data_IF_385162866299
#
_entry.id   IF_385162866299
#
_cell.length_a   1.000
_cell.length_b   1.000
_cell.length_c   1.000
_cell.angle_alpha   90.00
_cell.angle_beta   90.00
_cell.angle_gamma   90.00
#
_symmetry.space_group_name_H-M   'P 1'
#
loop_
_entity.id
_entity.type
_entity.pdbx_description
1 polymer ?
#
# COMPACT_ATOMS: atom_id res chain seq x y z
N UNK A 1 -54.18 43.16 10.84
CA UNK A 1 -53.35 42.30 10.32
C UNK A 1 -51.67 42.12 10.00
N UNK A 2 -51.19 43.11 10.35
CA UNK A 2 -49.59 43.25 9.57
C UNK A 2 -48.57 42.93 10.92
N UNK A 3 -48.81 42.72 12.00
CA UNK A 3 -47.56 42.27 12.99
C UNK A 3 -47.56 40.80 13.07
N UNK A 4 -48.46 40.18 12.55
CA UNK A 4 -48.30 38.66 12.64
C UNK A 4 -47.14 37.96 11.34
N UNK A 5 -47.31 38.78 10.28
CA UNK A 5 -46.02 38.74 9.51
C UNK A 5 -44.63 39.00 9.86
N UNK A 6 -44.57 40.39 10.24
CA UNK A 6 -43.34 40.88 10.58
C UNK A 6 -42.64 39.59 12.06
N UNK A 7 -43.43 38.70 12.69
CA UNK A 7 -43.05 38.09 13.34
C UNK A 7 -42.76 36.51 12.80
N UNK A 8 -43.65 36.02 11.57
CA UNK A 8 -42.90 35.39 10.98
C UNK A 8 -41.52 35.54 10.46
N UNK A 9 -41.40 36.33 9.29
CA UNK A 9 -40.30 36.96 9.18
C UNK A 9 -38.78 36.64 9.99
N UNK A 10 -39.00 37.25 11.11
CA UNK A 10 -37.64 37.26 12.56
C UNK A 10 -37.67 35.49 12.54
N UNK A 11 -38.69 34.59 13.15
CA UNK A 11 -38.52 33.40 13.16
C UNK A 11 -38.13 32.88 11.77
N UNK A 12 -37.99 32.77 10.95
CA UNK A 12 -37.46 32.51 9.14
C UNK A 12 -35.61 32.73 9.44
N UNK A 13 -35.67 33.98 9.84
CA UNK A 13 -33.99 34.17 9.76
C UNK A 13 -33.13 33.69 11.05
N UNK A 14 -34.00 33.43 12.09
CA UNK A 14 -33.26 33.11 13.25
C UNK A 14 -32.37 31.23 12.97
N UNK A 15 -33.19 30.61 12.29
CA UNK A 15 -33.07 28.99 11.33
C UNK A 15 -31.89 28.90 10.79
N UNK A 16 -31.84 30.32 10.21
CA UNK A 16 -30.57 30.07 8.64
C UNK A 16 -29.04 30.04 9.08
N UNK A 17 -28.95 29.78 10.49
CA UNK A 17 -27.50 29.50 11.03
C UNK A 17 -26.67 28.56 10.54
N UNK A 18 -25.86 28.16 9.90
CA UNK A 18 -24.77 27.01 8.91
C UNK A 18 -24.50 26.48 10.04
N UNK A 19 -24.56 25.23 10.58
CA UNK A 19 -23.79 24.40 11.15
C UNK A 19 -22.52 24.02 10.49
N UNK A 20 -21.52 24.58 10.22
CA UNK A 20 -20.28 24.14 10.05
C UNK A 20 -19.64 23.20 11.41
N UNK A 21 -20.32 22.40 11.67
CA UNK A 21 -19.75 21.43 12.11
C UNK A 21 -18.24 20.78 11.33
N UNK A 22 -16.71 21.52 12.06
CA UNK A 22 -15.54 21.01 11.60
C UNK A 22 -15.32 19.60 12.79
N UNK A 23 -15.63 18.32 11.67
CA UNK A 23 -15.06 17.04 12.45
C UNK A 23 -13.96 17.32 12.97
N UNK A 24 -13.33 17.03 13.90
CA UNK A 24 -11.82 16.58 14.39
C UNK A 24 -11.77 15.61 14.03
N UNK A 25 -10.93 15.77 12.76
CA UNK A 25 -9.86 14.50 12.25
C UNK A 25 -8.69 14.21 12.93
N UNK A 26 -8.66 13.08 13.81
CA UNK A 26 -7.31 12.39 14.25
C UNK A 26 -6.52 12.60 13.40
N UNK A 27 -5.01 13.57 13.53
CA UNK A 27 -4.06 13.39 13.05
C UNK A 27 -3.00 11.91 13.11
N UNK A 28 -3.08 11.03 13.63
CA UNK A 28 -2.69 10.21 14.09
C UNK A 28 -3.73 9.26 14.13
N UNK A 29 -4.62 9.33 12.92
CA UNK A 29 -5.37 8.00 12.48
C UNK A 29 -4.41 6.96 11.13
N UNK A 30 -4.01 6.20 11.29
CA UNK A 30 -3.11 5.89 10.54
C UNK A 30 -4.29 5.45 9.27
N UNK A 31 -3.92 6.35 7.90
CA UNK A 31 -4.58 6.55 6.63
C UNK A 31 -3.89 5.36 6.57
N UNK A 32 -5.10 4.24 6.20
CA UNK A 32 -4.93 2.81 5.65
C UNK A 32 -4.97 3.55 4.21
N UNK A 33 -4.22 4.04 3.43
CA UNK A 33 -3.66 3.84 2.01
C UNK A 33 -4.09 2.61 1.62
N UNK A 34 -5.31 2.02 0.78
CA UNK A 34 -5.38 1.22 -0.32
C UNK A 34 -4.47 1.70 -1.30
N UNK A 35 -3.75 0.37 -1.11
CA UNK A 35 -2.01 0.77 -1.90
C UNK A 35 -2.96 0.45 -3.26
N UNK A 36 -3.14 2.20 -3.50
CA UNK A 36 -2.90 2.25 -5.06
C UNK A 36 -1.65 2.28 -5.68
N UNK A 37 -1.29 1.10 -6.08
CA UNK A 37 0.17 1.09 -6.83
C UNK A 37 0.66 2.31 -7.24
N UNK A 38 1.79 3.05 -6.79
CA UNK A 38 2.35 3.88 -7.27
C UNK A 38 3.05 3.54 -8.69
N UNK A 39 1.86 4.21 -9.42
CA UNK A 39 2.21 3.51 -10.77
C UNK A 39 3.15 4.85 -11.88
N UNK A 40 4.15 4.41 -11.04
CA UNK A 40 5.29 5.65 -11.85
C UNK A 40 5.70 4.03 -12.77
N UNK A 41 5.04 4.37 -14.23
CA UNK A 41 5.28 3.48 -15.06
C UNK A 41 6.99 4.58 -15.95
N UNK A 42 7.79 3.64 -15.23
CA UNK A 42 9.11 3.04 -16.49
C UNK A 42 8.82 1.53 -16.65
N UNK A 43 8.08 1.49 -17.71
CA UNK A 43 7.98 -0.32 -18.64
C UNK A 43 8.84 -0.14 -19.35
N UNK A 44 10.12 -1.29 -17.77
CA UNK A 44 11.21 -1.71 -18.30
C UNK A 44 10.52 -3.26 -17.59
N UNK A 45 10.01 -4.29 -18.88
CA UNK A 45 10.03 -5.43 -18.89
C UNK A 45 9.79 -6.22 -16.86
N UNK A 46 8.47 -6.07 -17.09
CA UNK A 46 8.03 -6.62 -15.71
C UNK A 46 9.12 -7.25 -14.31
N UNK A 47 9.52 -6.61 -13.71
CA UNK A 47 10.75 -7.24 -13.09
C UNK A 47 10.72 -7.57 -11.98
N UNK A 48 10.71 -9.19 -11.29
CA UNK A 48 10.24 -9.74 -10.32
C UNK A 48 10.97 -8.69 -9.63
N UNK A 49 10.52 -8.34 -8.43
CA UNK A 49 11.18 -7.45 -7.09
C UNK A 49 11.05 -8.46 -5.75
N UNK A 50 11.52 -8.30 -4.87
CA UNK A 50 11.71 -8.42 -3.76
C UNK A 50 11.80 -7.59 -2.80
N UNK A 51 10.44 -8.01 -1.92
CA UNK A 51 10.12 -6.89 -1.00
C UNK A 51 10.29 -6.92 0.39
N UNK A 52 9.94 -8.41 0.90
CA UNK A 52 10.38 -8.85 2.03
C UNK A 52 10.81 -10.22 2.28
N UNK A 53 11.53 -10.94 3.05
CA UNK A 53 11.97 -11.79 3.30
C UNK A 53 11.10 -12.44 4.88
N UNK A 54 10.94 -13.21 5.02
CA UNK A 54 9.84 -13.66 6.35
C UNK A 54 11.00 -14.51 6.92
N UNK A 55 11.26 -15.06 7.81
CA UNK A 55 12.18 -16.38 8.30
C UNK A 55 10.99 -16.61 9.77
N UNK A 56 10.67 -18.11 9.32
CA UNK A 56 10.08 -18.65 11.30
C UNK A 56 10.33 -19.89 10.84
N UNK A 57 10.29 -20.29 12.27
CA UNK A 57 10.75 -21.89 12.59
C UNK A 57 11.91 -22.55 11.82
N UNK A 58 12.62 -22.09 10.90
CA UNK A 58 13.81 -22.62 10.49
C UNK A 58 13.42 -22.14 8.63
N UNK A 59 12.26 -21.99 8.48
CA UNK A 59 11.59 -21.80 7.28
C UNK A 59 11.86 -20.31 7.02
N UNK A 60 12.24 -20.49 5.47
CA UNK A 60 11.97 -19.12 4.95
C UNK A 60 10.95 -18.98 3.57
N UNK A 61 10.25 -17.58 3.69
CA UNK A 61 9.61 -17.44 2.61
C UNK A 61 9.87 -16.24 2.09
N UNK A 62 9.11 -15.62 1.11
CA UNK A 62 9.58 -14.39 0.33
C UNK A 62 7.99 -13.81 -0.47
N UNK A 63 8.27 -12.13 0.13
CA UNK A 63 7.36 -11.73 -0.75
C UNK A 63 7.90 -10.99 -2.11
N UNK A 64 7.61 -11.45 -3.24
CA UNK A 64 7.98 -10.95 -4.30
C UNK A 64 6.63 -10.40 -5.13
N UNK A 65 7.38 -8.86 -5.74
CA UNK A 65 5.79 -8.27 -6.26
C UNK A 65 4.11 -8.50 -5.48
N UNK A 66 4.20 -8.57 -4.29
CA UNK A 66 3.03 -8.36 -3.43
C UNK A 66 2.63 -10.19 -2.81
N UNK A 67 3.05 -11.34 -3.47
CA UNK A 67 3.01 -12.27 -3.55
C UNK A 67 4.00 -13.23 -2.47
N UNK A 68 3.54 -14.20 -1.51
CA UNK A 68 3.94 -14.68 -0.76
C UNK A 68 4.61 -16.24 -1.62
N UNK A 69 5.61 -16.60 -1.78
CA UNK A 69 6.61 -17.42 -2.07
C UNK A 69 7.14 -18.17 -0.85
N UNK A 70 7.54 -19.71 -1.44
CA UNK A 70 8.21 -20.83 -0.45
C UNK A 70 9.22 -21.70 -1.73
N UNK A 71 10.27 -21.77 -1.38
CA UNK A 71 11.07 -22.81 -2.12
C UNK A 71 10.77 -23.89 -2.61
N UNK A 72 10.59 -23.80 -4.01
CA UNK A 72 10.41 -24.57 -5.24
C UNK A 72 8.73 -24.36 -5.72
N UNK A 73 8.38 -23.00 -5.10
CA UNK A 73 6.76 -22.52 -5.87
C UNK A 73 7.41 -21.95 -7.52
N UNK A 74 6.53 -21.77 -7.94
CA UNK A 74 6.42 -21.10 -9.48
C UNK A 74 6.40 -19.51 -9.40
N UNK A 75 6.97 -18.99 -10.15
CA UNK A 75 6.83 -17.43 -10.34
C UNK A 75 7.12 -17.51 -11.73
N UNK A 76 5.78 -17.18 -12.24
CA UNK A 76 6.16 -17.46 -14.01
C UNK A 76 6.72 -18.67 -14.60
N UNK A 77 7.87 -18.40 -15.51
CA UNK A 77 8.05 -19.27 -15.99
C UNK A 77 9.77 -19.42 -15.19
N UNK A 78 10.01 -19.08 -14.02
CA UNK A 78 10.93 -19.57 -12.90
C UNK A 78 10.26 -20.39 -11.54
N UNK A 79 11.31 -21.12 -11.14
CA UNK A 79 10.94 -21.94 -9.76
C UNK A 79 11.67 -21.05 -8.76
N UNK A 80 11.02 -21.04 -7.63
CA UNK A 80 12.04 -20.54 -6.51
C UNK A 80 13.07 -21.71 -5.75
N UNK A 81 14.42 -21.07 -6.21
CA UNK A 81 15.46 -22.16 -6.07
C UNK A 81 16.16 -22.48 -4.60
N UNK A 82 15.98 -21.02 -4.15
CA UNK A 82 16.53 -20.56 -2.74
C UNK A 82 16.03 -19.90 -2.05
N UNK A 83 15.67 -19.91 -0.59
CA UNK A 83 15.66 -18.23 -0.05
C UNK A 83 17.12 -17.80 0.80
N UNK A 84 17.09 -17.41 0.88
CA UNK A 84 18.25 -16.90 1.63
C UNK A 84 18.06 -15.33 2.42
N UNK A 85 18.80 -15.43 3.30
CA UNK A 85 18.55 -14.03 4.61
C UNK A 85 18.53 -12.87 3.78
N UNK A 86 18.95 -12.42 2.59
CA UNK A 86 19.72 -11.45 1.54
C UNK A 86 18.47 -11.16 0.48
N UNK A 87 18.54 -12.60 -0.09
CA UNK A 87 18.12 -13.01 -1.38
C UNK A 87 17.58 -13.83 -1.92
N UNK A 88 16.58 -13.83 -3.00
CA UNK A 88 15.95 -14.94 -3.67
C UNK A 88 16.84 -15.27 -4.99
N UNK A 89 17.06 -16.65 -5.03
CA UNK A 89 17.41 -17.35 -6.24
C UNK A 89 16.57 -18.19 -6.98
N UNK A 90 15.96 -17.68 -8.02
CA UNK A 90 15.23 -18.19 -9.23
C UNK A 90 15.43 -19.05 -10.37
N UNK A 91 15.59 -19.95 -10.91
CA UNK A 91 15.79 -20.82 -11.62
C UNK A 91 14.74 -21.22 -12.89
N UNK A 92 15.16 -20.86 -13.97
CA UNK A 92 14.45 -21.12 -15.50
C UNK A 92 15.88 -21.92 -16.19
N UNK A 93 15.71 -23.34 -16.37
CA UNK A 93 16.71 -24.39 -17.24
C UNK A 93 17.95 -24.13 -16.60
N UNK A 94 18.66 -23.24 -17.31
CA UNK A 94 19.82 -23.38 -17.04
C UNK A 94 20.50 -21.61 -17.14
N UNK A 95 19.28 -20.75 -16.79
CA UNK A 95 19.14 -19.13 -16.67
C UNK A 95 19.12 -19.42 -14.63
N UNK A 96 19.97 -18.40 -14.30
CA UNK A 96 19.32 -18.28 -12.59
C UNK A 96 19.23 -16.83 -12.45
N UNK A 97 18.24 -16.11 -12.12
CA UNK A 97 18.14 -14.72 -11.63
C UNK A 97 18.51 -14.77 -9.77
N UNK A 98 19.10 -13.38 -9.50
CA UNK A 98 18.99 -13.48 -7.82
C UNK A 98 18.63 -12.44 -8.15
N UNK A 99 17.27 -12.06 -6.97
CA UNK A 99 16.52 -10.72 -6.38
C UNK A 99 17.24 -10.58 -5.49
N UNK A 100 17.36 -9.52 -5.12
CA UNK A 100 17.97 -8.96 -3.75
C UNK A 100 17.05 -7.76 -3.20
N UNK A 101 17.03 -7.74 -1.93
CA UNK A 101 16.10 -6.43 -1.34
C UNK A 101 17.12 -4.94 -1.85
N UNK A 102 16.16 -3.81 -2.35
CA UNK A 102 16.78 -3.04 -2.37
C UNK A 102 17.57 -2.52 -1.42
N UNK A 103 18.51 -1.73 -1.68
CA UNK A 103 19.88 -1.20 -0.58
C UNK A 103 18.88 0.20 -0.70
N UNK A 104 18.54 0.18 0.72
CA UNK A 104 17.91 1.54 1.30
C UNK A 104 19.18 2.89 1.19
N UNK A 105 19.57 3.87 0.07
CA UNK A 105 20.34 4.76 0.19
C UNK A 105 19.47 5.69 1.55
N UNK A 106 20.33 5.35 2.50
CA UNK A 106 20.62 6.69 3.52
C UNK A 106 21.09 7.84 3.81
N UNK A 107 19.99 8.48 3.12
CA UNK A 107 20.57 10.28 2.71
C UNK A 107 21.06 10.63 4.15
N UNK A 108 22.09 11.26 4.19
CA UNK A 108 22.52 12.18 5.28
C UNK A 108 22.22 13.40 5.75
#
# INVERSE_FOLDING_TARGET
MKNLFQFSVTIVLLVATPLFAQSLVDPTKPRFLSQGSAKNIAQSKAKWRLESLIHHNGHYKAIISGAIYQQGELLGDYVVAKISQRAVYLTRGNEQLKLELYPHEIKR
#
